data_IF_343472496384
#
_entry.id   IF_343472496384
#
_cell.length_a   1.000
_cell.length_b   1.000
_cell.length_c   1.000
_cell.angle_alpha   90.00
_cell.angle_beta   90.00
_cell.angle_gamma   90.00
#
_symmetry.space_group_name_H-M   'P 1'
#
loop_
_entity.id
_entity.type
_entity.pdbx_description
1 polymer ?
#
# COMPACT_ATOMS: atom_id res chain seq x y z
N UNK A 1 -4.30 -27.41 2.95
CA UNK A 1 -4.63 -26.17 2.35
C UNK A 1 -4.85 -26.12 0.79
N UNK A 2 -6.47 -25.10 0.87
CA UNK A 2 -6.43 -24.91 -0.55
C UNK A 2 -5.60 -23.73 -1.27
N UNK A 3 -4.93 -23.68 -2.47
CA UNK A 3 -4.48 -23.07 -3.19
C UNK A 3 -5.24 -22.07 -3.91
N UNK A 4 -6.90 -21.64 -3.43
CA UNK A 4 -7.60 -21.09 -4.51
C UNK A 4 -6.93 -19.78 -4.85
N UNK A 5 -5.22 -18.67 -4.54
CA UNK A 5 -4.93 -18.15 -5.27
C UNK A 5 -4.59 -18.52 -6.70
N UNK A 6 -3.98 -19.51 -6.49
CA UNK A 6 -3.61 -20.10 -8.31
C UNK A 6 -4.38 -20.00 -9.30
N UNK A 7 -5.78 -20.15 -8.50
CA UNK A 7 -6.80 -20.16 -9.94
C UNK A 7 -7.31 -18.57 -10.01
N UNK A 8 -7.06 -17.69 -9.26
CA UNK A 8 -7.39 -16.73 -9.71
C UNK A 8 -6.68 -15.52 -10.93
N UNK A 9 -6.76 -15.89 -11.68
CA UNK A 9 -6.16 -14.82 -12.92
C UNK A 9 -5.24 -13.79 -12.34
N UNK A 10 -3.97 -13.75 -12.96
CA UNK A 10 -3.24 -12.66 -12.74
C UNK A 10 -2.56 -12.59 -11.28
N UNK A 11 -2.75 -13.50 -10.19
CA UNK A 11 -2.43 -13.66 -9.31
C UNK A 11 -0.76 -14.83 -8.88
N UNK A 12 0.07 -14.78 -8.21
CA UNK A 12 1.45 -15.87 -8.15
C UNK A 12 1.13 -16.18 -6.78
N UNK A 13 1.51 -17.01 -6.24
CA UNK A 13 2.13 -17.43 -5.19
C UNK A 13 3.47 -16.93 -4.64
N UNK A 14 3.46 -16.44 -3.43
CA UNK A 14 4.56 -15.57 -2.62
C UNK A 14 5.07 -16.38 -1.38
N UNK A 15 6.79 -16.16 -1.66
CA UNK A 15 6.89 -16.32 -0.95
C UNK A 15 6.56 -15.91 0.88
N UNK A 16 6.99 -16.49 2.07
CA UNK A 16 7.13 -16.16 2.91
C UNK A 16 7.69 -14.83 3.28
N UNK A 17 8.93 -14.64 2.75
CA UNK A 17 9.66 -13.34 2.53
C UNK A 17 8.74 -12.01 1.92
N UNK A 18 8.13 -12.70 0.58
CA UNK A 18 7.13 -11.25 0.24
C UNK A 18 5.92 -11.27 0.66
N UNK A 19 6.02 -11.80 1.19
CA UNK A 19 4.85 -11.88 2.33
C UNK A 19 4.72 -11.16 3.64
N UNK A 20 5.92 -11.00 3.98
CA UNK A 20 6.60 -10.61 4.99
C UNK A 20 6.61 -9.10 4.91
N UNK A 21 7.43 -8.97 3.51
CA UNK A 21 7.76 -7.36 3.03
C UNK A 21 6.41 -6.35 2.84
N UNK A 22 5.15 -7.47 2.12
CA UNK A 22 4.01 -6.85 2.24
C UNK A 22 2.86 -6.43 3.32
N UNK A 23 3.48 -7.28 4.25
CA UNK A 23 3.11 -6.89 5.33
C UNK A 23 3.52 -6.02 6.03
N UNK A 24 4.76 -6.06 6.30
CA UNK A 24 5.69 -4.03 6.19
C UNK A 24 5.24 -3.65 5.67
N UNK A 25 4.91 -3.22 4.58
CA UNK A 25 4.96 -1.95 3.72
C UNK A 25 3.21 -1.72 3.94
N UNK A 26 2.51 -2.47 4.57
CA UNK A 26 0.76 -2.08 4.54
C UNK A 26 0.93 -1.70 6.00
N UNK A 27 1.22 -2.02 7.15
CA UNK A 27 1.35 -2.00 8.56
C UNK A 27 2.15 -0.02 8.44
N UNK A 28 3.16 -0.01 7.47
CA UNK A 28 3.73 1.58 7.18
C UNK A 28 2.62 2.15 6.48
N UNK A 29 2.27 2.12 5.48
CA UNK A 29 0.99 2.46 4.97
C UNK A 29 -0.15 3.02 6.44
N UNK A 30 -0.48 2.00 6.87
CA UNK A 30 -0.91 2.27 7.93
C UNK A 30 -1.26 3.96 9.13
N UNK A 31 0.14 3.56 9.41
CA UNK A 31 0.84 4.82 10.22
C UNK A 31 0.50 5.79 9.49
N UNK A 32 1.18 5.93 8.24
CA UNK A 32 1.24 6.97 7.25
C UNK A 32 0.05 7.35 7.28
N UNK A 33 -1.44 7.12 6.70
CA UNK A 33 -2.57 7.22 7.14
C UNK A 33 -3.29 7.52 8.38
N UNK A 34 -2.49 7.86 9.53
CA UNK A 34 -2.68 7.89 10.94
C UNK A 34 -2.19 9.02 10.84
N UNK A 35 -1.30 9.27 10.25
CA UNK A 35 -0.16 11.02 10.40
C UNK A 35 -1.43 11.75 9.48
N UNK A 36 -1.40 11.19 8.39
CA UNK A 36 -2.00 12.36 7.29
C UNK A 36 -3.66 13.02 7.83
N UNK A 37 -4.37 11.61 8.32
CA UNK A 37 -5.91 12.13 9.11
C UNK A 37 -5.02 13.12 10.15
N UNK A 38 -4.31 13.35 10.64
CA UNK A 38 -4.21 14.24 12.13
C UNK A 38 -3.34 15.67 11.36
N UNK A 39 -3.00 15.91 10.30
CA UNK A 39 -2.31 16.92 9.59
C UNK A 39 -3.80 17.69 8.70
N UNK A 40 -4.43 16.67 8.21
CA UNK A 40 -6.10 16.96 7.67
C UNK A 40 -6.40 17.64 8.93
N UNK A 41 -6.78 17.11 10.15
CA UNK A 41 -7.37 17.85 11.19
C UNK A 41 -6.85 19.02 11.63
N UNK A 42 -5.69 19.39 11.40
CA UNK A 42 -4.65 20.49 11.93
C UNK A 42 -4.98 21.61 10.59
N UNK A 43 -5.12 22.56 11.82
CA UNK A 43 -5.63 24.28 10.99
C UNK A 43 -4.38 24.56 10.94
N UNK A 44 -4.11 25.40 9.71
CA UNK A 44 -3.33 26.67 9.34
C UNK A 44 -1.72 25.69 8.60
N UNK A 45 -2.51 24.64 8.34
CA UNK A 45 -1.36 23.68 7.46
C UNK A 45 -1.81 24.25 5.88
N UNK A 46 -0.88 23.85 5.12
CA UNK A 46 -1.32 24.25 3.54
C UNK A 46 -2.13 23.12 3.44
N UNK A 47 -3.24 23.12 3.15
CA UNK A 47 -4.07 21.81 3.24
C UNK A 47 -3.88 21.46 1.77
N UNK A 48 -3.67 22.52 0.71
CA UNK A 48 -3.35 21.18 -0.95
C UNK A 48 -2.63 20.42 -1.04
N UNK A 49 -1.44 21.53 -0.52
CA UNK A 49 0.25 20.43 -0.45
C UNK A 49 -0.08 19.08 0.37
N UNK A 50 -1.07 19.18 1.56
CA UNK A 50 -1.21 18.02 2.37
C UNK A 50 -2.14 16.68 1.83
N UNK A 51 -2.80 17.64 0.81
CA UNK A 51 -3.66 16.82 -0.33
C UNK A 51 -2.73 15.66 -1.13
N UNK A 52 -2.50 16.44 -1.76
CA UNK A 52 -1.24 16.26 -2.96
C UNK A 52 -0.75 15.21 -2.30
N UNK A 53 0.37 15.11 -1.03
CA UNK A 53 1.35 14.38 -0.39
C UNK A 53 0.48 13.23 -0.31
N UNK A 54 -0.73 13.17 0.22
CA UNK A 54 -1.53 12.16 0.96
C UNK A 54 -1.89 11.11 -0.78
N UNK A 55 -2.54 11.95 -1.67
CA UNK A 55 -2.56 11.08 -2.72
C UNK A 55 -1.07 10.55 -3.34
N UNK A 56 -0.20 11.03 -3.43
CA UNK A 56 1.07 10.69 -4.10
C UNK A 56 1.95 9.63 -2.88
N UNK A 57 1.46 9.96 -1.38
CA UNK A 57 1.78 8.47 -0.42
C UNK A 57 0.75 7.29 -0.99
N UNK A 58 -0.31 7.37 -1.08
CA UNK A 58 -1.54 6.68 -1.38
C UNK A 58 -0.88 5.24 -2.96
N UNK A 59 -0.96 6.32 -3.60
CA UNK A 59 0.62 5.82 -5.39
C UNK A 59 1.41 4.94 -5.08
N UNK A 60 2.35 5.60 -3.91
CA UNK A 60 3.78 5.17 -3.71
C UNK A 60 3.38 3.71 -2.80
N UNK A 61 2.70 3.55 -1.98
CA UNK A 61 2.23 2.00 -1.61
C UNK A 61 1.54 1.54 -2.38
N UNK A 62 0.92 1.96 -3.23
CA UNK A 62 -0.23 0.85 -4.27
C UNK A 62 1.38 0.41 -5.37
N UNK A 63 1.99 1.42 -5.81
CA UNK A 63 3.07 0.56 -6.64
C UNK A 63 3.94 0.20 -5.65
N UNK A 64 4.28 0.19 -4.69
CA UNK A 64 5.55 -0.85 -4.04
C UNK A 64 4.63 -2.14 -3.30
N UNK A 65 3.38 -2.17 -3.00
CA UNK A 65 2.73 -3.67 -2.96
C UNK A 65 2.53 -4.28 -4.55
N UNK A 66 2.05 -3.60 -5.51
CA UNK A 66 2.14 -4.02 -6.33
C UNK A 66 3.73 -4.75 -7.25
N UNK A 67 4.98 -3.74 -6.97
CA UNK A 67 6.13 -4.39 -7.03
C UNK A 67 6.48 -5.72 -6.12
N UNK A 68 5.64 -5.99 -4.67
CA UNK A 68 6.08 -7.52 -3.96
C UNK A 68 5.49 -8.45 -4.88
N UNK A 69 3.35 -8.00 -5.01
CA UNK A 69 3.05 -9.18 -5.59
C UNK A 69 3.52 -10.06 -6.83
N UNK A 70 3.91 -8.51 -7.96
CA UNK A 70 4.09 -8.63 -9.17
C UNK A 70 3.04 -9.84 -9.95
N UNK A 71 1.72 -9.24 -9.98
CA UNK A 71 0.82 -9.82 -10.86
C UNK A 71 1.20 -10.31 -12.21
N UNK A 72 1.16 -10.94 -12.81
CA UNK A 72 0.90 -11.79 -13.80
C UNK A 72 0.11 -11.15 -15.16
N UNK A 73 -0.20 -10.75 -14.51
CA UNK A 73 -1.56 -9.74 -15.92
C UNK A 73 -1.29 -8.00 -15.29
N UNK A 74 -1.85 -7.36 -16.48
CA UNK A 74 -2.00 -5.99 -15.62
C UNK A 74 -3.12 -5.62 -14.80
#
# INVERSE_FOLDING_TARGET
>A
MDNQHKKIKGYRDLSQGEIDLMNEAKELAEQVGILVGKLKAKQGLDHRWVATGATDLQKGFMCIIRGVAQPTTF
#
